data_IF_662367532901
#
_entry.id   IF_662367532901
#
_cell.length_a   1.000
_cell.length_b   1.000
_cell.length_c   1.000
_cell.angle_alpha   90.00
_cell.angle_beta   90.00
_cell.angle_gamma   90.00
#
_symmetry.space_group_name_H-M   'P 1'
#
loop_
_entity.id
_entity.type
_entity.pdbx_description
1 polymer ?
#
# COMPACT_ATOMS: atom_id res chain seq x y z
N UNK A 1 11.25 -6.31 -8.76
CA UNK A 1 9.75 -6.90 -8.79
C UNK A 1 9.87 -7.24 -10.04
N UNK A 2 8.89 -8.33 -10.03
CA UNK A 2 8.13 -8.71 -11.65
C UNK A 2 7.18 -7.88 -12.01
N UNK A 3 6.96 -8.16 -13.66
CA UNK A 3 6.09 -7.35 -14.41
C UNK A 3 4.57 -8.54 -13.61
N UNK A 4 3.56 -7.69 -14.11
CA UNK A 4 1.77 -8.50 -13.47
C UNK A 4 1.31 -7.72 -11.85
N UNK A 5 0.37 -8.11 -11.80
CA UNK A 5 -0.27 -7.51 -10.81
C UNK A 5 0.59 -7.49 -9.33
N UNK A 6 0.29 -6.80 -8.86
CA UNK A 6 1.01 -6.23 -7.46
C UNK A 6 -0.27 -5.89 -6.26
N UNK A 7 -0.46 -6.30 -5.14
CA UNK A 7 -1.19 -6.14 -4.39
C UNK A 7 -0.90 -5.56 -3.62
N UNK A 8 -1.49 -4.59 -3.08
CA UNK A 8 -0.94 -3.26 -1.71
C UNK A 8 -2.17 -3.40 -0.89
N UNK A 9 -2.14 -3.57 0.25
CA UNK A 9 -3.04 -3.98 1.37
C UNK A 9 -2.49 -3.06 2.53
N UNK A 10 -3.65 -2.07 2.80
CA UNK A 10 -2.82 -0.97 4.06
C UNK A 10 -4.08 -1.14 4.95
N UNK A 11 -3.83 -1.70 6.46
CA UNK A 11 -4.81 -1.24 7.61
C UNK A 11 -4.20 -0.27 8.22
N UNK A 12 -5.09 0.34 9.12
CA UNK A 12 -4.79 1.30 9.93
C UNK A 12 -6.23 1.70 11.15
N UNK A 13 -5.45 2.03 12.43
CA UNK A 13 -6.50 2.35 13.33
C UNK A 13 -6.02 3.66 14.25
N UNK A 14 -6.54 4.06 15.03
CA UNK A 14 -6.12 5.81 15.38
C UNK A 14 -6.47 6.75 14.68
N UNK A 15 -7.15 7.91 15.01
CA UNK A 15 -7.20 8.90 14.28
C UNK A 15 -6.21 9.58 13.77
N UNK A 16 -6.12 10.10 12.10
CA UNK A 16 -5.40 10.45 11.72
C UNK A 16 -5.65 10.37 10.26
N UNK A 17 -4.78 11.05 9.08
CA UNK A 17 -4.21 10.20 7.43
C UNK A 17 -3.27 9.80 7.69
N UNK A 18 -3.23 8.32 7.13
CA UNK A 18 -2.69 7.57 6.83
C UNK A 18 -1.63 8.04 4.95
N UNK A 19 -0.21 8.41 4.95
CA UNK A 19 -0.58 8.66 2.91
C UNK A 19 0.53 7.63 2.82
N UNK A 20 0.17 7.04 1.40
CA UNK A 20 0.99 5.75 1.11
C UNK A 20 1.13 6.42 -0.36
N UNK A 21 2.88 5.65 -0.53
CA UNK A 21 3.41 6.30 -1.72
C UNK A 21 3.93 4.58 -2.69
N UNK A 22 3.84 4.66 -3.85
CA UNK A 22 4.86 3.51 -4.41
C UNK A 22 5.41 4.21 -5.40
N UNK A 23 7.10 3.53 -6.00
CA UNK A 23 7.53 3.91 -6.78
C UNK A 23 7.69 2.48 -7.21
N UNK A 24 7.62 2.49 -8.39
CA UNK A 24 8.19 3.83 -9.94
C UNK A 24 6.66 4.20 -10.51
N UNK A 25 5.54 3.70 -10.16
CA UNK A 25 4.75 3.78 -10.85
C UNK A 25 3.89 5.92 -10.29
N UNK A 26 4.30 5.79 -9.57
CA UNK A 26 3.60 7.29 -8.58
C UNK A 26 2.63 7.13 -8.43
N UNK A 27 2.00 6.18 -7.85
CA UNK A 27 0.71 5.47 -7.50
C UNK A 27 1.06 6.43 -5.80
N UNK A 28 -0.32 7.39 -5.53
CA UNK A 28 -0.31 7.74 -3.64
C UNK A 28 -1.75 7.94 -3.94
N UNK A 29 -1.91 7.28 -2.44
CA UNK A 29 -3.25 7.73 -1.79
C UNK A 29 -3.71 7.89 0.03
N UNK A 30 -4.30 8.98 0.21
CA UNK A 30 -4.74 8.81 1.88
C UNK A 30 -5.68 7.93 2.64
N UNK A 31 -5.17 7.22 3.41
CA UNK A 31 -6.20 6.68 4.18
C UNK A 31 -6.82 7.05 5.67
N UNK A 32 -7.64 7.53 5.29
CA UNK A 32 -8.60 7.84 6.86
C UNK A 32 -8.48 6.67 7.89
N UNK A 33 -7.75 7.23 8.81
CA UNK A 33 -7.76 6.27 10.00
C UNK A 33 -8.73 6.90 10.96
N UNK A 34 -9.67 5.85 11.59
CA UNK A 34 -10.15 6.36 12.89
C UNK A 34 -9.90 5.37 14.36
N UNK A 35 -10.30 6.10 15.21
CA UNK A 35 -10.29 5.68 16.13
C UNK A 35 -11.48 4.23 16.84
N UNK A 36 -10.70 3.09 17.59
CA UNK A 36 -11.85 2.26 17.72
C UNK A 36 -12.24 1.57 16.53
N UNK A 37 -11.75 1.39 15.62
CA UNK A 37 -11.83 0.29 14.14
C UNK A 37 -10.73 0.79 13.17
N UNK A 38 -10.73 -0.64 12.53
CA UNK A 38 -9.62 -1.20 11.65
C UNK A 38 -10.25 -0.14 10.47
N UNK A 39 -9.64 0.79 9.78
CA UNK A 39 -10.09 0.95 8.22
C UNK A 39 -8.73 0.56 7.10
N UNK A 40 -9.49 -0.51 6.48
CA UNK A 40 -8.70 -1.21 5.31
C UNK A 40 -9.10 -0.84 3.98
N UNK A 41 -7.55 -0.47 2.92
CA UNK A 41 -7.70 -0.37 1.39
C UNK A 41 -6.94 -1.51 1.02
N UNK A 42 -7.21 -1.94 -0.16
CA UNK A 42 -6.62 -2.91 -1.29
C UNK A 42 -6.63 -2.15 -2.42
N UNK A 43 -5.42 -1.79 -2.63
CA UNK A 43 -5.10 -1.04 -4.61
C UNK A 43 -4.25 -2.44 -5.10
N UNK A 44 -4.24 -2.46 -6.36
CA UNK A 44 -3.56 -3.56 -7.50
C UNK A 44 -3.34 -2.50 -8.11
N UNK A 45 -1.67 -2.88 -8.34
CA UNK A 45 -1.19 -1.73 -9.68
C UNK A 45 -0.42 -2.88 -10.52
N UNK A 46 -0.97 -2.79 -12.01
CA UNK A 46 -0.52 -3.70 -12.99
C UNK A 46 1.25 -2.96 -13.15
N UNK A 47 2.18 -3.73 -13.02
CA UNK A 47 3.73 -3.65 -13.08
C UNK A 47 3.82 -4.09 -14.68
N UNK A 48 4.42 -2.62 -15.41
CA UNK A 48 4.59 -2.99 -16.72
C UNK A 48 5.93 -3.73 -17.30
N UNK A 49 6.58 -3.45 -16.21
CA UNK A 49 8.15 -3.59 -16.69
C UNK A 49 8.12 -4.66 -15.77
N UNK A 50 9.63 -5.36 -15.39
CA UNK A 50 10.57 -6.03 -14.05
C UNK A 50 11.52 -4.98 -14.01
N UNK A 51 11.27 -4.62 -12.44
CA UNK A 51 12.34 -3.33 -12.18
C UNK A 51 12.83 -3.47 -11.18
N UNK A 52 14.09 -3.20 -10.74
CA UNK A 52 14.70 -3.14 -9.44
C UNK A 52 15.36 -1.56 -9.63
N UNK A 53 14.87 -0.76 -8.46
CA UNK A 53 14.22 -0.96 -7.16
C UNK A 53 13.21 -0.15 -7.42
N UNK A 54 12.02 -1.30 -6.35
CA UNK A 54 10.40 -0.54 -6.28
C UNK A 54 10.53 -0.52 -4.49
N UNK A 55 10.22 1.14 -4.37
CA UNK A 55 9.75 1.22 -2.60
C UNK A 55 8.04 1.70 -2.70
N UNK A 56 7.82 1.14 -0.97
CA UNK A 56 6.42 1.85 -0.41
C UNK A 56 7.13 2.33 0.51
N UNK A 57 6.13 4.43 0.71
CA UNK A 57 6.79 4.88 1.95
C UNK A 57 5.57 5.10 2.50
N UNK A 58 5.51 4.76 3.53
CA UNK A 58 3.90 5.19 4.54
C UNK A 58 4.48 6.04 5.70
N UNK A 59 3.66 7.55 5.28
CA UNK A 59 3.80 8.49 6.30
C UNK A 59 2.38 8.62 7.04
N UNK A 60 2.18 8.18 8.46
CA UNK A 60 1.77 8.31 9.15
C UNK A 60 1.48 9.35 10.73
N UNK A 61 1.14 9.62 11.19
CA UNK A 61 1.11 10.17 12.44
C UNK A 61 0.98 9.63 13.91
N UNK A 62 1.59 9.95 14.90
CA UNK A 62 1.85 9.32 15.81
C UNK A 62 1.04 8.50 16.49
N UNK A 63 -0.31 8.71 16.51
CA UNK A 63 -1.18 8.49 17.08
C UNK A 63 -1.67 7.01 16.22
N UNK A 64 -1.52 6.95 15.26
CA UNK A 64 -1.99 5.80 13.79
C UNK A 64 -0.78 4.22 14.08
N UNK A 65 -1.91 3.53 14.25
CA UNK A 65 -0.97 2.22 14.25
C UNK A 65 -1.63 1.65 12.35
N UNK A 66 -0.52 0.71 12.14
CA UNK A 66 -0.65 0.66 10.97
C UNK A 66 -0.04 -0.38 10.41
N UNK A 67 -0.46 -1.27 9.51
CA UNK A 67 -0.04 -2.02 8.93
C UNK A 67 -0.21 -2.82 7.42
N UNK A 68 1.26 -3.22 6.45
CA UNK A 68 1.02 -3.17 5.53
C UNK A 68 1.29 -4.57 4.88
N UNK A 69 0.18 -5.19 4.02
CA UNK A 69 0.70 -6.52 3.31
C UNK A 69 1.25 -5.89 1.48
N UNK A 70 1.96 -6.73 1.23
CA UNK A 70 2.28 -6.45 -0.57
C UNK A 70 2.72 -7.86 -1.28
N UNK A 71 1.74 -8.34 -2.04
CA UNK A 71 1.92 -9.40 -2.89
C UNK A 71 1.93 -9.42 -4.26
N UNK A 72 2.87 -10.34 -4.74
CA UNK A 72 2.91 -10.29 -6.40
C UNK A 72 2.33 -11.56 -6.54
N UNK A 73 1.09 -11.96 -7.37
CA UNK A 73 0.58 -12.80 -7.67
C UNK A 73 1.44 -13.65 -8.83
N UNK A 74 1.62 -15.16 -8.85
CA UNK A 74 2.67 -15.91 -9.75
C UNK A 74 1.35 -15.76 -11.29
N UNK A 75 2.56 -15.21 -12.16
CA UNK A 75 1.37 -15.54 -13.57
C UNK A 75 1.20 -17.11 -13.38
N UNK A 76 -0.18 -17.35 -13.73
CA UNK A 76 -0.58 -18.77 -14.43
C UNK A 76 -1.00 -19.48 -13.69
N UNK A 77 -1.60 -19.14 -12.44
CA UNK A 77 -2.44 -19.85 -11.44
C UNK A 77 -4.34 -20.23 -12.20
#
# INVERSE_FOLDING_TARGET
MRKGPLGIAVSCEGEGVLQVRFAPSGLSFPLSCVSGDVSTTYNQIDLKYDRDPASLEITAPSPVRWSLTVGQQKPGG
#
